data_IF_335977106407
#
_entry.id   IF_335977106407
#
_cell.length_a   1.000
_cell.length_b   1.000
_cell.length_c   1.000
_cell.angle_alpha   90.00
_cell.angle_beta   90.00
_cell.angle_gamma   90.00
#
_symmetry.space_group_name_H-M   'P 1'
#
loop_
_entity.id
_entity.type
_entity.pdbx_description
1 polymer ?
#
# COMPACT_ATOMS: atom_id res chain seq x y z
N UNK A 1 7.36 -16.88 2.46
CA UNK A 1 6.54 -17.45 3.33
C UNK A 1 4.80 -17.77 2.15
N UNK A 2 3.78 -18.32 2.93
CA UNK A 2 2.81 -18.71 1.99
C UNK A 2 2.19 -16.97 1.66
N UNK A 3 1.67 -17.72 0.53
CA UNK A 3 1.08 -16.33 -0.46
C UNK A 3 2.03 -14.97 -1.43
N UNK A 4 3.21 -15.38 -0.40
CA UNK A 4 4.36 -14.65 -1.02
C UNK A 4 4.32 -14.81 -2.63
N UNK A 5 4.12 -15.89 -3.08
CA UNK A 5 4.03 -15.65 -4.79
C UNK A 5 3.08 -15.78 -5.46
N UNK A 6 2.89 -14.24 -5.82
CA UNK A 6 1.93 -13.70 -6.42
C UNK A 6 2.52 -13.19 -7.96
N UNK A 7 1.82 -13.39 -8.79
CA UNK A 7 1.94 -12.57 -10.22
C UNK A 7 1.30 -11.34 -10.10
N UNK A 8 0.92 -11.05 -9.28
CA UNK A 8 0.20 -9.27 -8.88
C UNK A 8 0.01 -8.97 -7.94
N UNK A 9 1.45 -8.55 -7.74
CA UNK A 9 1.57 -8.16 -5.94
C UNK A 9 2.06 -9.20 -4.93
N UNK A 10 1.98 -8.18 -3.80
CA UNK A 10 2.50 -9.17 -2.83
C UNK A 10 1.29 -9.30 -1.79
N UNK A 11 1.16 -11.02 -1.51
CA UNK A 11 -0.47 -11.39 -1.11
C UNK A 11 0.45 -12.23 0.08
N UNK A 12 -0.51 -12.33 1.42
CA UNK A 12 -0.52 -12.77 2.82
C UNK A 12 0.67 -12.33 3.78
N UNK A 13 1.08 -11.35 3.00
CA UNK A 13 1.71 -10.32 3.71
C UNK A 13 0.86 -9.19 4.43
N UNK A 14 0.61 -8.33 5.53
CA UNK A 14 0.29 -7.21 5.58
C UNK A 14 0.94 -6.50 6.38
N UNK A 15 1.42 -5.49 5.28
CA UNK A 15 2.23 -4.29 5.48
C UNK A 15 1.60 -2.68 5.85
N UNK A 16 1.93 -2.43 6.95
CA UNK A 16 1.56 -1.00 7.58
C UNK A 16 2.43 0.00 7.04
N UNK A 17 2.05 1.69 6.90
CA UNK A 17 2.76 2.60 7.52
C UNK A 17 1.94 3.51 8.17
N UNK A 18 2.78 3.78 9.54
CA UNK A 18 2.29 4.02 10.97
C UNK A 18 0.78 4.09 11.04
N UNK A 19 0.48 2.80 10.72
CA UNK A 19 -0.64 2.25 11.09
C UNK A 19 -1.60 2.02 10.28
N UNK A 20 -1.49 3.16 8.98
CA UNK A 20 -2.75 2.74 7.99
C UNK A 20 -2.17 1.51 6.99
N UNK A 21 -3.01 0.62 6.76
CA UNK A 21 -2.60 -0.36 5.92
C UNK A 21 -2.10 -0.33 4.49
N UNK A 22 -0.68 -0.62 4.26
CA UNK A 22 -0.48 -0.66 2.83
C UNK A 22 -1.21 -1.58 1.86
N UNK A 23 -1.19 -2.61 2.70
CA UNK A 23 -2.27 -3.82 1.86
C UNK A 23 -3.88 -3.79 2.18
N UNK A 24 -4.01 -3.47 0.88
CA UNK A 24 -5.86 -3.14 0.20
C UNK A 24 -6.70 -4.21 0.83
N UNK A 25 -7.80 -3.84 1.05
CA UNK A 25 -8.64 -4.99 1.56
C UNK A 25 -8.70 -6.32 0.94
N UNK A 26 -8.58 -6.08 -0.40
CA UNK A 26 -8.69 -7.50 -1.51
C UNK A 26 -7.09 -8.01 -0.77
N UNK A 27 -6.59 -7.84 -0.09
CA UNK A 27 -5.10 -8.56 0.36
C UNK A 27 -3.73 -8.63 -0.60
N UNK A 28 -3.90 -7.39 -1.39
CA UNK A 28 -3.16 -6.99 -2.55
C UNK A 28 -2.20 -5.71 -1.82
N UNK A 29 -0.76 -6.44 -1.40
CA UNK A 29 0.35 -5.36 -0.65
C UNK A 29 0.67 -4.59 -1.67
N UNK A 30 0.83 -3.60 -1.01
CA UNK A 30 1.53 -2.14 -1.94
C UNK A 30 2.78 -1.38 -1.17
N UNK A 31 3.97 -1.10 -1.74
CA UNK A 31 5.05 -1.04 -1.25
C UNK A 31 5.44 0.13 -1.76
N UNK A 32 5.11 1.11 -3.04
CA UNK A 32 5.32 2.41 -3.69
C UNK A 32 5.19 3.44 -2.66
N UNK A 33 4.22 3.36 -2.03
CA UNK A 33 3.73 4.86 -1.55
C UNK A 33 4.61 4.64 0.02
N UNK A 34 5.91 4.07 -0.10
CA UNK A 34 6.76 3.74 1.68
C UNK A 34 8.23 4.72 1.10
N UNK A 35 8.19 5.96 1.99
CA UNK A 35 9.22 6.89 1.84
C UNK A 35 10.55 6.16 2.57
N UNK A 36 11.40 5.30 1.82
CA UNK A 36 12.40 5.20 2.63
C UNK A 36 13.53 6.15 3.79
N UNK A 37 13.41 7.55 2.95
CA UNK A 37 14.17 8.52 2.95
C UNK A 37 13.38 9.19 4.57
N UNK A 38 12.19 8.79 5.12
CA UNK A 38 11.27 9.40 6.69
C UNK A 38 11.17 8.12 7.12
N UNK A 39 11.17 6.69 6.81
CA UNK A 39 11.58 5.53 7.51
C UNK A 39 12.54 5.66 9.00
N UNK A 40 11.80 5.96 10.75
CA UNK A 40 12.79 5.63 11.62
C UNK A 40 12.97 4.00 12.00
N UNK A 41 11.40 3.25 11.47
CA UNK A 41 11.73 1.43 11.87
C UNK A 41 11.08 1.27 10.56
N UNK A 42 11.83 -0.60 10.76
CA UNK A 42 11.03 -1.31 9.78
C UNK A 42 11.23 -2.61 10.61
N UNK A 43 9.97 -2.96 10.97
CA UNK A 43 9.90 -4.27 11.67
C UNK A 43 9.06 -5.67 11.10
N UNK A 44 9.71 -6.26 11.18
CA UNK A 44 9.25 -7.84 10.50
C UNK A 44 8.70 -8.91 11.74
N UNK A 45 7.66 -8.93 11.55
CA UNK A 45 7.07 -9.64 12.77
C UNK A 45 6.75 -11.14 11.95
N UNK A 46 7.19 -12.26 12.54
CA UNK A 46 6.95 -13.85 12.25
C UNK A 46 6.57 -14.59 13.28
N UNK A 47 5.28 -15.36 13.37
CA UNK A 47 4.50 -16.12 13.77
C UNK A 47 3.23 -15.43 14.16
N UNK A 48 2.66 -15.77 15.20
CA UNK A 48 1.11 -15.97 15.34
C UNK A 48 0.18 -14.90 15.54
N UNK A 49 0.60 -13.50 15.10
CA UNK A 49 0.76 -12.15 14.93
C UNK A 49 -0.72 -12.12 14.50
N UNK A 50 -1.75 -12.80 13.62
CA UNK A 50 -2.43 -13.24 13.07
C UNK A 50 -3.84 -12.70 14.01
N UNK A 51 -4.22 -12.41 14.84
CA UNK A 51 -5.16 -12.39 15.83
C UNK A 51 -4.96 -10.33 15.58
N UNK A 52 -3.86 -9.76 15.82
CA UNK A 52 -4.00 -8.20 15.92
C UNK A 52 -3.92 -7.96 14.39
N UNK A 53 -3.37 -8.58 13.30
CA UNK A 53 -3.50 -7.92 12.03
C UNK A 53 -3.62 -8.46 11.09
N UNK A 54 -4.60 -9.51 11.31
CA UNK A 54 -5.84 -10.16 10.67
C UNK A 54 -5.12 -11.22 9.84
N UNK A 55 -5.05 -10.98 7.87
CA UNK A 55 -5.02 -11.52 7.09
C UNK A 55 -3.03 -11.89 6.74
N UNK A 56 -2.54 -12.51 7.54
CA UNK A 56 -1.13 -12.30 7.66
C UNK A 56 -0.38 -13.88 8.05
N UNK A 57 -0.98 -14.35 7.11
CA UNK A 57 0.25 -15.59 7.03
C UNK A 57 1.07 -15.59 6.71
N UNK A 58 1.70 -15.08 5.95
CA UNK A 58 3.24 -14.94 5.81
C UNK A 58 3.89 -13.91 6.62
N UNK A 59 3.00 -13.26 7.90
CA UNK A 59 3.94 -12.18 8.49
C UNK A 59 3.13 -10.89 8.51
N UNK A 60 3.57 -9.60 8.75
CA UNK A 60 3.43 -8.68 9.26
C UNK A 60 4.85 -7.53 8.56
N UNK A 61 4.44 -6.66 8.28
CA UNK A 61 5.66 -5.59 7.96
C UNK A 61 5.20 -4.24 8.97
N UNK A 62 5.65 -3.75 9.59
CA UNK A 62 5.59 -2.59 9.90
C UNK A 62 6.43 -1.46 9.99
N UNK A 63 5.86 -0.65 9.11
CA UNK A 63 6.94 0.91 8.76
C UNK A 63 6.28 1.84 9.55
N UNK A 64 7.67 2.43 10.75
CA UNK A 64 7.52 3.91 11.14
C UNK A 64 7.74 5.14 10.65
N UNK A 65 7.38 6.01 10.37
CA UNK A 65 8.35 7.17 10.15
C UNK A 65 8.92 7.83 10.98
N UNK A 66 10.07 8.83 10.89
CA UNK A 66 10.59 9.28 11.61
C UNK A 66 9.79 10.25 12.59
N UNK A 67 9.73 10.62 14.12
CA UNK A 67 8.78 11.87 14.84
C UNK A 67 10.18 12.77 15.00
N UNK A 68 9.65 14.38 14.81
CA UNK A 68 10.04 15.29 14.74
C UNK A 68 10.68 15.54 16.31
N UNK A 69 12.04 16.01 16.24
CA UNK A 69 12.58 16.04 17.20
C UNK A 69 13.31 17.62 17.26
N UNK A 70 13.97 17.96 18.62
CA UNK A 70 14.62 19.32 18.85
C UNK A 70 15.97 18.68 18.74
N UNK A 71 17.11 20.13 17.92
CA UNK A 71 16.92 20.94 17.47
C UNK A 71 16.11 20.41 16.11
N UNK A 72 15.07 21.40 15.37
CA UNK A 72 15.08 20.98 13.87
C UNK A 72 15.94 20.77 12.94
N UNK A 73 15.67 19.78 11.94
CA UNK A 73 17.01 19.63 10.58
C UNK A 73 16.29 20.00 9.58
N UNK A 74 16.99 20.28 8.64
CA UNK A 74 16.85 20.16 7.13
C UNK A 74 17.81 19.09 6.65
N UNK A 75 17.18 18.27 5.39
CA UNK A 75 18.00 17.14 5.14
C UNK A 75 17.69 17.25 3.18
N UNK A 76 18.81 17.46 2.54
CA UNK A 76 18.65 17.45 1.18
C UNK A 76 19.91 16.56 0.64
N UNK A 77 19.09 15.51 -0.07
CA UNK A 77 19.65 14.28 -0.27
C UNK A 77 19.40 14.48 -2.03
N UNK A 78 20.30 13.85 -3.11
CA UNK A 78 20.96 13.66 -4.34
C UNK A 78 21.69 12.33 -4.94
N UNK A 79 21.48 11.70 -5.62
CA UNK A 79 22.55 10.41 -6.22
C UNK A 79 22.03 10.59 -7.85
N UNK A 80 23.22 10.71 -8.27
CA UNK A 80 23.52 10.02 -9.23
C UNK A 80 23.55 8.57 -9.85
N UNK A 81 23.14 7.75 -10.77
CA UNK A 81 23.62 6.26 -11.23
C UNK A 81 23.80 5.97 -12.26
N UNK A 82 24.04 4.62 -12.52
CA UNK A 82 23.77 3.68 -13.77
C UNK A 82 22.52 4.17 -14.69
N UNK A 83 22.61 4.39 -16.09
CA UNK A 83 21.29 4.55 -16.87
C UNK A 83 20.44 5.49 -16.54
N UNK A 84 21.00 6.65 -16.37
CA UNK A 84 20.91 8.08 -16.41
C UNK A 84 19.56 8.20 -15.44
N UNK A 85 19.97 7.09 -13.91
CA UNK A 85 19.31 7.32 -12.63
C UNK A 85 19.74 8.39 -11.37
N UNK A 86 18.45 9.22 -11.60
CA UNK A 86 18.70 10.19 -10.33
C UNK A 86 17.83 10.11 -9.37
N UNK A 87 18.03 10.96 -8.07
CA UNK A 87 17.35 10.82 -6.75
C UNK A 87 17.28 12.63 -6.82
N UNK A 88 16.31 13.01 -5.88
CA UNK A 88 16.30 14.02 -5.38
C UNK A 88 15.59 13.73 -4.08
N UNK A 89 15.70 14.30 -2.98
CA UNK A 89 15.05 14.80 -1.74
C UNK A 89 15.44 15.58 -0.55
N UNK A 90 14.39 15.98 -0.24
CA UNK A 90 14.26 17.18 0.97
C UNK A 90 13.30 16.43 2.19
N UNK A 91 14.06 16.73 3.34
CA UNK A 91 13.49 16.38 3.97
C UNK A 91 13.09 17.57 5.40
N UNK A 92 11.93 17.35 6.03
CA UNK A 92 12.48 18.58 6.92
C UNK A 92 11.61 17.91 8.31
N UNK A 93 12.39 17.94 9.78
CA UNK A 93 11.87 17.13 10.75
C UNK A 93 12.28 18.41 11.98
N UNK A 94 11.07 18.33 12.58
CA UNK A 94 10.96 19.02 14.09
C UNK A 94 10.33 19.27 15.12
N UNK A 95 10.58 19.57 16.55
CA UNK A 95 9.23 19.91 17.28
C UNK A 95 9.28 20.89 17.95
N UNK A 96 8.08 21.14 18.37
CA UNK A 96 7.91 22.31 19.34
C UNK A 96 7.59 21.87 20.89
N UNK A 97 8.34 22.15 22.18
CA UNK A 97 7.88 21.64 23.35
C UNK A 97 8.85 20.40 23.43
N UNK A 98 8.21 19.36 24.45
CA UNK A 98 9.45 18.19 25.06
C UNK A 98 8.57 17.15 24.50
N UNK A 99 7.55 17.08 24.29
CA UNK A 99 6.30 16.17 24.19
C UNK A 99 5.16 16.13 24.79
N UNK A 100 5.36 16.41 26.04
CA UNK A 100 4.88 16.20 27.40
C UNK A 100 3.87 16.87 27.46
N UNK A 101 3.57 17.75 27.15
CA UNK A 101 2.83 19.22 27.18
C UNK A 101 1.79 19.59 26.38
N UNK A 102 0.06 20.05 26.93
CA UNK A 102 -0.39 20.75 25.88
C UNK A 102 0.04 21.30 24.98
N UNK A 103 -0.18 21.47 23.59
CA UNK A 103 0.16 22.24 22.62
C UNK A 103 1.53 21.90 21.82
N UNK A 104 2.56 21.06 22.08
CA UNK A 104 3.23 20.29 22.04
C UNK A 104 3.31 19.92 20.85
N UNK A 105 4.38 20.08 19.89
CA UNK A 105 3.87 19.69 17.90
C UNK A 105 5.47 18.97 17.62
N UNK A 106 5.36 17.87 17.17
CA UNK A 106 6.18 17.06 16.21
C UNK A 106 5.69 16.97 15.10
N UNK A 107 6.73 17.05 13.59
CA UNK A 107 6.42 17.15 12.41
C UNK A 107 7.74 16.72 11.88
N UNK A 108 7.22 15.75 10.56
CA UNK A 108 8.46 15.46 9.49
C UNK A 108 7.50 15.37 8.46
N UNK A 109 8.27 15.91 7.25
CA UNK A 109 7.83 16.05 6.26
C UNK A 109 8.93 16.06 5.27
N UNK A 110 8.74 15.54 3.99
CA UNK A 110 9.77 14.73 3.14
C UNK A 110 8.94 14.84 1.66
N UNK A 111 9.86 14.85 0.50
CA UNK A 111 9.42 14.89 -0.63
C UNK A 111 10.75 14.07 -1.73
N UNK A 112 10.57 13.15 -2.25
CA UNK A 112 11.56 12.66 -2.97
C UNK A 112 11.12 12.30 -4.77
N UNK A 113 11.59 12.68 -5.25
CA UNK A 113 11.81 12.26 -6.76
C UNK A 113 12.55 11.34 -7.39
N UNK A 114 12.26 10.43 -8.02
CA UNK A 114 13.12 9.20 -8.59
C UNK A 114 13.23 9.62 -10.21
N UNK A 115 13.91 9.12 -10.93
CA UNK A 115 14.17 8.97 -12.26
C UNK A 115 14.99 8.23 -12.75
N UNK A 116 14.85 7.27 -13.87
CA UNK A 116 16.09 6.06 -14.60
C UNK A 116 15.13 6.14 -15.89
N UNK A 117 16.29 6.02 -16.77
CA UNK A 117 16.00 5.70 -18.38
C UNK A 117 16.03 3.95 -17.94
N UNK A 118 16.52 3.50 -17.35
CA UNK A 118 16.36 1.63 -16.91
C UNK A 118 17.72 1.45 -17.87
N UNK A 119 18.00 -0.11 -17.48
CA UNK A 119 18.75 -0.81 -18.19
C UNK A 119 18.87 -1.49 -19.74
N UNK A 120 17.19 -1.42 -19.77
CA UNK A 120 16.37 -2.30 -20.89
C UNK A 120 15.83 -0.82 -21.82
N UNK A 121 15.97 -1.08 -22.85
CA UNK A 121 14.87 -0.41 -23.88
C UNK A 121 13.48 -0.48 -23.48
N UNK A 122 12.94 0.60 -23.50
CA UNK A 122 11.23 0.47 -22.87
C UNK A 122 11.52 0.30 -21.15
N UNK A 123 12.31 0.91 -20.58
CA UNK A 123 12.49 0.19 -19.33
C UNK A 123 12.52 1.69 -18.08
N UNK A 124 12.34 3.05 -19.02
CA UNK A 124 12.35 4.23 -17.93
C UNK A 124 11.38 4.19 -17.02
N UNK A 125 11.66 4.97 -15.77
CA UNK A 125 10.59 5.41 -14.97
C UNK A 125 10.77 6.60 -14.14
N UNK A 126 9.85 7.15 -13.67
CA UNK A 126 9.74 7.95 -12.27
C UNK A 126 8.80 7.96 -11.35
N UNK A 127 9.00 8.22 -10.45
CA UNK A 127 8.47 7.81 -9.10
C UNK A 127 8.68 9.65 -8.26
N UNK A 128 7.54 10.05 -7.87
CA UNK A 128 7.12 11.40 -6.95
C UNK A 128 6.85 10.98 -5.68
N UNK A 129 6.93 11.04 -4.64
CA UNK A 129 6.82 10.78 -3.41
C UNK A 129 6.63 11.86 -2.57
N UNK A 130 5.63 12.27 -1.65
CA UNK A 130 5.78 13.26 -0.88
C UNK A 130 4.79 12.30 0.90
N UNK A 131 5.41 13.29 1.97
CA UNK A 131 4.82 12.36 2.85
C UNK A 131 5.15 13.62 4.09
N UNK A 132 3.82 13.84 5.05
CA UNK A 132 3.72 14.38 6.28
C UNK A 132 3.23 13.88 7.45
N UNK A 133 4.05 14.09 8.53
CA UNK A 133 3.32 13.48 9.55
C UNK A 133 3.28 14.40 10.50
N UNK A 134 2.59 14.83 11.57
CA UNK A 134 2.49 16.13 12.04
C UNK A 134 1.53 15.41 13.54
N UNK A 135 2.66 15.59 14.91
CA UNK A 135 1.68 15.12 15.53
C UNK A 135 1.92 16.34 16.96
N UNK A 136 0.33 16.38 17.48
CA UNK A 136 0.04 17.49 18.30
C UNK A 136 -0.63 16.89 19.88
N UNK A 137 0.32 17.39 20.82
CA UNK A 137 -0.19 16.68 22.27
C UNK A 137 -1.38 17.89 22.80
N UNK A 138 -2.46 16.88 22.58
CA UNK A 138 -3.81 17.82 23.04
C UNK A 138 -4.33 18.21 24.50
N UNK A 139 -3.37 17.64 25.39
CA UNK A 139 -3.50 17.45 27.08
C UNK A 139 -1.85 16.56 27.47
N UNK A 140 -1.77 16.24 28.45
CA UNK A 140 -0.56 15.38 28.99
C UNK A 140 -1.12 13.78 28.52
N UNK A 141 -2.08 13.50 28.54
CA UNK A 141 -2.55 12.07 28.37
C UNK A 141 -2.90 11.60 26.81
N UNK A 142 -3.15 12.65 25.61
CA UNK A 142 -4.16 12.23 24.73
C UNK A 142 -2.66 12.85 23.69
N UNK A 143 -2.71 12.64 22.35
CA UNK A 143 -1.63 12.74 21.41
C UNK A 143 -2.66 12.60 20.12
N UNK A 144 -2.49 13.61 18.97
CA UNK A 144 -3.47 13.33 17.98
C UNK A 144 -2.53 13.73 16.77
N UNK A 145 -2.18 12.55 15.75
CA UNK A 145 -1.27 12.43 14.68
C UNK A 145 -2.02 12.55 13.32
N UNK A 146 -1.86 13.04 12.28
CA UNK A 146 -2.09 13.76 11.16
C UNK A 146 -1.14 12.63 10.25
N UNK A 147 -1.58 11.73 9.39
CA UNK A 147 -0.49 11.34 8.08
C UNK A 147 -1.17 11.92 7.36
N UNK A 148 -0.03 12.13 6.28
CA UNK A 148 -0.25 12.23 4.61
C UNK A 148 0.45 11.72 3.75
N UNK A 149 0.00 10.77 2.61
CA UNK A 149 0.79 10.19 1.70
C UNK A 149 0.42 10.72 0.46
N UNK A 150 1.39 11.00 -0.35
CA UNK A 150 1.23 10.65 -1.67
C UNK A 150 2.35 10.20 -2.78
N UNK A 151 1.70 9.44 -4.10
CA UNK A 151 2.93 8.83 -4.98
C UNK A 151 2.03 8.85 -6.19
N UNK A 152 3.13 9.62 -7.44
CA UNK A 152 2.98 9.02 -8.35
C UNK A 152 3.73 8.49 -9.15
N UNK A 153 3.42 7.23 -9.84
CA UNK A 153 4.55 6.59 -10.67
C UNK A 153 4.28 6.32 -12.07
N UNK A 154 5.35 6.80 -12.97
CA UNK A 154 5.06 6.37 -14.24
C UNK A 154 6.02 5.48 -14.54
N UNK A 155 5.55 4.57 -15.03
CA UNK A 155 6.80 3.48 -15.32
C UNK A 155 6.76 2.55 -16.80
N UNK A 156 7.40 2.27 -17.81
CA UNK A 156 7.82 1.60 -18.51
C UNK A 156 7.77 0.13 -18.38
N UNK A 157 7.28 -0.85 -19.26
CA UNK A 157 7.46 -2.13 -18.98
C UNK A 157 7.88 -2.99 -19.87
N UNK A 158 9.78 -3.32 -19.85
CA UNK A 158 9.86 -4.02 -21.03
C UNK A 158 9.77 -5.06 -21.21
N UNK A 159 8.57 -5.90 -20.79
CA UNK A 159 8.21 -7.23 -20.90
C UNK A 159 9.59 -8.38 -20.64
N UNK A 160 8.83 -10.00 -20.71
CA UNK A 160 9.91 -10.72 -20.63
C UNK A 160 10.58 -10.88 -22.05
N UNK A 161 12.03 -11.58 -21.93
CA UNK A 161 12.97 -11.72 -23.06
C UNK A 161 12.59 -13.65 -23.20
N UNK A 162 13.03 -14.21 -24.65
CA UNK A 162 12.92 -15.13 -24.75
C UNK A 162 14.52 -15.67 -24.38
N UNK A 163 14.71 -16.45 -23.98
CA UNK A 163 16.39 -17.38 -23.90
C UNK A 163 17.07 -16.42 -25.29
N UNK A 164 16.24 -16.68 -26.56
CA UNK A 164 17.25 -16.67 -27.87
C UNK A 164 17.92 -14.48 -27.50
N UNK A 165 16.04 -13.86 -27.76
CA UNK A 165 16.09 -12.72 -27.64
C UNK A 165 17.53 -12.51 -26.68
N UNK A 166 17.12 -12.58 -25.41
CA UNK A 166 18.14 -12.45 -24.60
C UNK A 166 19.90 -12.55 -24.89
N UNK A 167 20.02 -13.78 -25.41
CA UNK A 167 21.74 -14.07 -25.60
C UNK A 167 22.23 -13.16 -27.10
N UNK A 168 21.12 -12.50 -27.76
CA UNK A 168 21.11 -11.92 -28.70
C UNK A 168 21.19 -10.61 -28.06
N UNK A 169 20.53 -9.78 -27.55
CA UNK A 169 20.81 -8.55 -27.06
C UNK A 169 19.47 -8.63 -25.59
N UNK A 170 20.41 -8.40 -24.71
CA UNK A 170 19.44 -8.28 -23.22
C UNK A 170 19.23 -7.44 -23.10
N UNK A 171 19.16 -5.92 -23.93
CA UNK A 171 18.98 -4.64 -23.76
C UNK A 171 17.36 -4.57 -24.70
N UNK A 172 17.35 -5.24 -25.37
CA UNK A 172 16.46 -5.12 -26.20
C UNK A 172 14.65 -5.20 -25.31
N UNK A 173 13.57 -4.65 -26.07
CA UNK A 173 12.36 -4.87 -25.24
C UNK A 173 11.02 -4.54 -26.84
N UNK A 174 11.29 -5.92 -27.19
CA UNK A 174 10.15 -6.47 -28.45
C UNK A 174 8.63 -5.86 -27.74
N UNK A 175 8.35 -6.57 -26.87
CA UNK A 175 7.21 -6.32 -26.69
C UNK A 175 6.84 -5.19 -26.17
N UNK A 176 7.60 -4.44 -25.21
CA UNK A 176 7.55 -3.00 -24.64
C UNK A 176 7.39 -2.10 -26.03
N UNK A 177 7.84 -2.26 -27.03
CA UNK A 177 8.09 -1.34 -27.74
C UNK A 177 7.02 -1.29 -28.48
N UNK A 178 6.69 -2.90 -28.93
CA UNK A 178 5.26 -3.51 -29.75
C UNK A 178 4.32 -2.82 -29.47
N UNK A 179 3.80 -2.91 -28.11
CA UNK A 179 3.02 -3.06 -27.48
C UNK A 179 2.59 -1.48 -26.10
N UNK A 180 3.74 -0.87 -26.20
CA UNK A 180 3.83 0.45 -25.05
C UNK A 180 3.43 0.45 -23.86
N UNK A 181 3.66 -0.86 -23.38
CA UNK A 181 3.40 -1.50 -22.34
C UNK A 181 3.96 -0.68 -21.10
N UNK A 182 3.41 -0.34 -20.46
CA UNK A 182 3.76 0.68 -19.48
C UNK A 182 2.18 0.49 -17.95
N UNK A 183 2.95 0.51 -16.67
CA UNK A 183 2.21 1.24 -15.25
C UNK A 183 1.74 2.46 -15.34
N UNK A 184 1.05 3.03 -14.98
CA UNK A 184 0.87 4.40 -14.45
C UNK A 184 0.27 4.59 -12.87
N UNK A 185 0.48 5.24 -11.77
CA UNK A 185 0.00 4.67 -10.60
C UNK A 185 0.06 5.74 -9.87
N UNK A 186 -1.08 6.43 -9.42
CA UNK A 186 -1.22 7.77 -8.51
C UNK A 186 -1.95 6.85 -7.41
N UNK A 187 -1.44 7.25 -5.60
CA UNK A 187 -2.22 7.18 -4.48
C UNK A 187 -2.39 8.50 -3.77
N UNK A 188 -2.91 8.90 -3.10
CA UNK A 188 -2.71 9.71 -2.13
C UNK A 188 -4.24 9.19 -1.43
N UNK A 189 -3.23 9.54 0.27
CA UNK A 189 -4.23 8.98 1.46
C UNK A 189 -3.68 9.76 2.77
N UNK A 190 -5.03 9.64 3.50
CA UNK A 190 -4.85 10.67 4.48
C UNK A 190 -4.94 9.26 5.91
N UNK A 191 -4.84 9.90 7.48
CA UNK A 191 -5.04 8.94 8.64
C UNK A 191 -4.92 10.20 9.42
N UNK A 192 -5.92 9.83 10.60
CA UNK A 192 -5.82 10.70 11.70
C UNK A 192 -5.50 9.46 13.16
N UNK A 193 -4.98 9.76 13.64
CA UNK A 193 -4.50 8.54 15.03
C UNK A 193 -4.85 9.32 16.33
N UNK A 194 -5.34 8.66 17.10
CA UNK A 194 -5.80 9.79 18.29
C UNK A 194 -5.01 8.49 19.23
N UNK A 195 -4.38 8.87 20.51
CA UNK A 195 -3.74 7.92 21.55
C UNK A 195 -4.00 8.38 22.73
N UNK A 196 -4.27 7.54 23.29
CA UNK A 196 -5.03 8.57 24.98
C UNK A 196 -4.60 7.74 25.97
N UNK A 197 -3.58 7.80 27.26
CA UNK A 197 -3.28 7.14 28.14
C UNK A 197 -4.66 7.28 28.89
N UNK A 198 -5.71 6.66 29.02
CA UNK A 198 -6.77 6.34 30.07
C UNK A 198 -7.03 6.57 31.38
N UNK A 199 -5.81 5.54 32.04
CA UNK A 199 -5.65 5.26 33.26
C UNK A 199 -3.81 4.61 33.38
N UNK A 200 -2.90 4.71 34.40
CA UNK A 200 -1.74 4.00 34.34
C UNK A 200 -1.55 2.86 33.66
N UNK A 201 -2.92 2.21 33.99
CA UNK A 201 -2.76 0.89 32.93
C UNK A 201 -3.48 0.60 31.40
N UNK A 202 -4.70 1.64 31.30
CA UNK A 202 -4.97 1.55 30.16
C UNK A 202 -4.64 2.65 29.46
N UNK A 203 -4.36 2.12 28.07
CA UNK A 203 -4.01 2.92 26.85
C UNK A 203 -5.19 2.56 25.71
N UNK A 204 -5.82 3.91 25.26
CA UNK A 204 -6.91 3.59 24.22
C UNK A 204 -5.93 4.11 22.52
N UNK A 205 -6.26 3.57 21.68
CA UNK A 205 -5.37 3.97 20.09
C UNK A 205 -6.58 4.04 18.94
N UNK A 206 -6.70 4.90 18.41
CA UNK A 206 -8.25 4.91 16.92
C UNK A 206 -7.04 5.63 16.17
N UNK A 207 -7.07 4.38 14.88
CA UNK A 207 -6.63 5.17 13.96
C UNK A 207 -7.98 5.28 12.60
N UNK A 208 -8.36 6.48 12.71
CA UNK A 208 -9.31 6.35 11.02
C UNK A 208 -8.46 7.10 9.53
N UNK A 209 -8.47 6.60 8.56
CA UNK A 209 -7.73 6.36 7.19
C UNK A 209 -8.79 6.31 5.93
N UNK A 210 -8.52 7.42 5.37
CA UNK A 210 -9.29 7.19 3.96
C UNK A 210 -8.24 7.40 2.70
N UNK A 211 -8.19 6.93 1.70
CA UNK A 211 -7.15 7.08 0.24
C UNK A 211 -7.90 6.66 -0.92
N UNK A 212 -7.22 7.06 -2.16
CA UNK A 212 -7.24 7.02 -3.50
C UNK A 212 -6.80 6.42 -3.87
N UNK A 213 -6.37 5.35 -4.92
CA UNK A 213 -5.51 4.72 -5.91
C UNK A 213 -5.81 4.69 -7.50
N UNK A 214 -5.82 5.10 -7.76
CA UNK A 214 -5.81 4.80 -9.72
C UNK A 214 -4.50 4.25 -10.34
N UNK A 215 -4.73 3.41 -11.17
CA UNK A 215 -3.82 2.22 -11.61
C UNK A 215 -4.42 1.70 -13.35
N UNK A 216 -3.59 2.66 -14.52
CA UNK A 216 -3.88 1.96 -15.52
C UNK A 216 -2.63 1.48 -15.95
N UNK A 217 -2.72 0.80 -16.94
CA UNK A 217 -1.86 -0.71 -17.52
C UNK A 217 -1.82 -0.76 -18.63
N UNK A 218 -0.84 -0.98 -19.49
CA UNK A 218 -0.98 -1.78 -20.30
C UNK A 218 -0.12 -2.76 -20.51
N UNK A 219 -1.11 -3.99 -21.08
CA UNK A 219 0.04 -5.09 -21.30
C UNK A 219 0.26 -5.44 -22.49
N UNK A 220 1.11 -6.74 -23.14
CA UNK A 220 1.46 -6.91 -24.16
C UNK A 220 0.47 -8.14 -24.74
N UNK A 221 -0.73 -7.87 -24.75
CA UNK A 221 -1.74 -9.03 -25.28
C UNK A 221 -1.58 -8.76 -26.63
N UNK A 222 -1.73 -9.76 -27.59
CA UNK A 222 -2.13 -9.45 -29.02
C UNK A 222 -3.38 -9.67 -29.16
N UNK A 223 -3.85 -8.87 -30.24
CA UNK A 223 -5.65 -8.87 -30.77
C UNK A 223 -6.18 -10.02 -30.60
N UNK A 224 -5.91 -11.05 -31.12
CA UNK A 224 -6.56 -12.63 -30.87
C UNK A 224 -7.60 -12.41 -30.34
N UNK A 225 -6.78 -12.97 -28.70
CA UNK A 225 -7.47 -13.32 -27.82
C UNK A 225 -8.62 -11.91 -27.38
N UNK A 226 -8.35 -10.99 -27.12
CA UNK A 226 -8.86 -9.69 -26.84
C UNK A 226 -10.22 -9.53 -28.02
N UNK A 227 -10.39 -10.79 -28.81
CA UNK A 227 -12.04 -10.13 -29.84
C UNK A 227 -12.51 -11.51 -28.60
N UNK A 228 -12.00 -12.21 -27.83
CA UNK A 228 -13.26 -13.02 -27.50
C UNK A 228 -14.23 -12.51 -26.27
N UNK A 229 -15.71 -12.82 -26.67
CA UNK A 229 -16.95 -11.23 -25.54
C UNK A 229 -15.94 -11.52 -24.17
N UNK A 230 -15.56 -12.40 -23.66
CA UNK A 230 -14.89 -12.72 -21.64
C UNK A 230 -13.86 -12.24 -21.80
N UNK A 231 -13.34 -11.81 -22.54
CA UNK A 231 -11.89 -11.44 -22.51
C UNK A 231 -11.74 -9.63 -22.33
N UNK A 232 -11.16 -9.55 -20.59
CA UNK A 232 -11.23 -7.89 -20.50
C UNK A 232 -10.17 -6.91 -21.12
N UNK A 233 -9.77 -7.35 -22.25
CA UNK A 233 -8.49 -6.44 -23.28
C UNK A 233 -7.35 -6.46 -22.44
N UNK A 234 -6.63 -5.78 -22.87
CA UNK A 234 -5.12 -5.41 -22.87
C UNK A 234 -4.49 -4.22 -22.10
N UNK A 235 -5.60 -3.48 -21.60
CA UNK A 235 -5.44 -1.99 -20.68
C UNK A 235 -6.21 -2.34 -19.46
N UNK A 236 -5.86 -2.11 -18.57
CA UNK A 236 -6.66 -2.03 -16.85
C UNK A 236 -6.30 -0.71 -16.50
N UNK A 237 -7.72 -0.40 -16.56
CA UNK A 237 -8.33 1.00 -15.75
C UNK A 237 -8.76 0.55 -14.29
N UNK A 238 -8.13 0.96 -13.30
CA UNK A 238 -8.79 0.40 -12.01
C UNK A 238 -8.75 1.88 -10.86
N UNK A 239 -9.90 2.45 -10.52
CA UNK A 239 -9.70 3.38 -9.73
C UNK A 239 -10.20 3.09 -8.32
N UNK A 240 -9.70 2.68 -6.87
CA UNK A 240 -10.16 2.48 -5.84
C UNK A 240 -10.24 3.49 -4.48
N UNK A 241 -10.89 3.60 -4.22
CA UNK A 241 -11.45 4.13 -2.78
C UNK A 241 -11.17 3.26 -1.57
N UNK A 242 -10.49 3.45 -0.52
CA UNK A 242 -10.37 2.66 0.49
C UNK A 242 -10.41 3.90 1.71
N UNK A 243 -10.71 3.16 2.75
CA UNK A 243 -11.29 3.72 3.96
C UNK A 243 -11.41 2.85 5.08
N UNK A 244 -11.10 3.10 6.19
CA UNK A 244 -10.69 2.13 7.18
C UNK A 244 -10.37 3.19 9.11
N UNK A 245 -11.14 2.01 9.96
CA UNK A 245 -11.05 2.49 11.43
C UNK A 245 -10.75 1.23 12.29
N UNK A 246 -9.29 1.51 13.20
CA UNK A 246 -9.01 0.57 13.61
C UNK A 246 -8.93 1.35 15.33
N UNK A 247 -9.88 0.29 15.77
CA UNK A 247 -9.59 0.94 17.49
C UNK A 247 -8.88 -0.25 18.71
N UNK A 248 -8.26 0.18 19.01
CA UNK A 248 -7.33 -0.73 20.15
C UNK A 248 -7.15 -0.10 21.39
N UNK A 249 -7.91 -1.15 22.27
CA UNK A 249 -7.65 -1.05 23.91
C UNK A 249 -6.91 -1.85 23.98
N UNK A 250 -5.70 -0.86 25.11
CA UNK A 250 -4.56 -1.76 26.02
C UNK A 250 -4.83 -1.73 27.04
N UNK A 251 -5.20 -2.77 27.94
CA UNK A 251 -5.24 -3.23 29.58
C UNK A 251 -3.70 -3.91 29.95
N UNK A 252 -2.81 -3.23 30.74
CA UNK A 252 -1.33 -3.94 31.44
C UNK A 252 -1.94 -4.01 33.06
N UNK A 253 -2.13 -5.39 33.62
CA UNK A 253 -2.46 -5.70 34.78
C UNK A 253 -1.78 -6.81 35.47
N UNK A 254 -2.16 -7.24 36.51
CA UNK A 254 -1.31 -8.59 37.30
C UNK A 254 -2.58 -9.62 37.21
N UNK A 255 -2.53 -10.21 36.79
CA UNK A 255 -3.49 -11.78 37.52
C UNK A 255 -2.16 -13.06 37.42
N UNK A 256 -1.81 -13.46 39.09
CA UNK A 256 -0.82 -14.16 39.22
C UNK A 256 0.50 -13.78 38.81
N UNK A 257 0.47 -13.54 37.40
CA UNK A 257 1.46 -12.80 36.33
C UNK A 257 1.47 -11.66 35.85
N UNK A 258 2.26 -10.72 35.14
CA UNK A 258 2.11 -9.56 34.81
C UNK A 258 1.33 -10.24 33.04
N UNK A 259 0.33 -9.48 33.12
CA UNK A 259 -0.64 -9.52 31.94
C UNK A 259 -0.71 -7.82 30.86
N UNK A 260 -0.63 -8.49 29.65
CA UNK A 260 -0.88 -7.46 28.69
C UNK A 260 -2.15 -7.81 28.22
N UNK A 261 -3.32 -7.39 27.94
CA UNK A 261 -4.47 -7.44 27.16
C UNK A 261 -4.77 -6.62 26.21
N UNK A 262 -5.14 -6.83 24.62
CA UNK A 262 -5.68 -6.22 23.43
C UNK A 262 -6.55 -6.49 22.86
N UNK A 263 -7.46 -5.89 23.16
CA UNK A 263 -8.68 -5.86 22.61
C UNK A 263 -9.08 -5.11 21.80
N UNK A 264 -9.75 -5.17 20.26
CA UNK A 264 -10.01 -3.70 19.76
C UNK A 264 -10.76 -4.81 18.45
N UNK A 265 -11.02 -3.68 17.36
CA UNK A 265 -11.96 -4.24 16.36
C UNK A 265 -11.82 -2.88 14.47
N UNK A 266 -11.37 -3.79 14.13
CA UNK A 266 -10.84 -3.04 12.63
C UNK A 266 -11.98 -3.67 11.61
N UNK A 267 -11.99 -1.96 10.93
CA UNK A 267 -13.20 -2.32 10.30
C UNK A 267 -12.72 -1.51 8.64
N UNK A 268 -12.37 -2.33 7.41
CA UNK A 268 -12.10 -1.77 6.05
C UNK A 268 -13.20 -1.55 5.01
N UNK A 269 -13.01 -1.34 4.34
CA UNK A 269 -13.87 -0.89 3.45
C UNK A 269 -13.29 -0.46 1.88
N UNK A 270 -13.28 -1.54 0.64
CA UNK A 270 -12.91 -0.76 -0.65
C UNK A 270 -13.99 -0.55 -1.39
N UNK A 271 -14.07 0.03 -2.30
CA UNK A 271 -14.78 0.60 -3.50
C UNK A 271 -13.93 0.75 -4.40
N UNK A 272 -13.76 -0.59 -5.56
CA UNK A 272 -13.16 -0.35 -6.64
C UNK A 272 -14.23 -0.45 -8.24
N UNK A 273 -13.56 0.72 -8.85
CA UNK A 273 -14.19 0.49 -10.44
C UNK A 273 -13.32 -0.02 -11.16
N UNK A 274 -12.96 -1.12 -11.80
CA UNK A 274 -12.31 -1.60 -12.37
C UNK A 274 -13.15 -2.01 -14.43
N UNK A 275 -12.16 -0.92 -14.98
CA UNK A 275 -12.19 -1.17 -16.47
C UNK A 275 -11.26 -1.80 -17.02
N UNK A 276 -11.66 -2.71 -18.56
CA UNK A 276 -10.42 -2.93 -19.51
C UNK A 276 -10.91 -2.45 -20.58
N UNK A 277 -9.87 -2.46 -21.27
CA UNK A 277 -10.41 -1.70 -22.69
C UNK A 277 -9.02 -2.64 -23.83
N UNK A 278 -9.18 -2.91 -24.48
CA UNK A 278 -8.39 -3.09 -25.80
C UNK A 278 -7.15 -2.49 -26.10
N UNK A 279 -5.99 -2.59 -26.23
CA UNK A 279 -4.87 -2.42 -26.04
C UNK A 279 -4.25 -1.77 -27.41
N UNK A 280 -5.42 -1.46 -28.24
CA UNK A 280 -4.80 -1.29 -29.83
C UNK A 280 -6.20 -0.56 -30.42
N UNK A 281 -5.96 0.03 -31.62
CA UNK A 281 -7.10 1.01 -32.25
C UNK A 281 -6.80 0.79 -33.67
N UNK A 282 -7.63 0.07 -34.25
CA UNK A 282 -7.65 -0.06 -36.38
C UNK A 282 -7.52 1.30 -36.57
N UNK A 283 -6.12 1.19 -37.61
CA UNK A 283 -6.07 2.29 -38.02
C UNK A 283 -5.15 1.63 -39.99
N UNK A 284 -6.08 2.41 -40.45
CA UNK A 284 -6.06 1.45 -41.99
C UNK A 284 -5.88 -0.30 -41.90
N UNK A 285 -7.14 -0.73 -41.05
CA UNK A 285 -7.38 -2.10 -41.24
C UNK A 285 -6.30 -3.26 -40.40
N UNK A 286 -5.08 -2.35 -39.74
CA UNK A 286 -4.17 -3.15 -39.23
C UNK A 286 -4.16 -2.29 -37.81
N UNK A 287 -4.16 -3.62 -36.53
CA UNK A 287 -3.85 -3.12 -35.01
C UNK A 287 -2.94 -2.17 -34.65
N UNK A 288 -2.82 -0.86 -34.34
CA UNK A 288 -2.01 0.04 -33.69
C UNK A 288 -2.02 0.19 -32.07
N UNK A 289 -1.04 -0.68 -31.73
CA UNK A 289 -1.46 -1.27 -30.28
C UNK A 289 -0.31 0.04 -29.50
N UNK A 290 -0.71 -0.20 -28.07
CA UNK A 290 -0.26 0.97 -27.37
C UNK A 290 -0.86 2.01 -26.90
N UNK A 291 -1.85 1.67 -27.91
CA UNK A 291 -3.37 3.01 -27.27
C UNK A 291 -4.73 2.56 -26.66
N UNK A 292 -5.55 2.81 -26.35
CA UNK A 292 -6.38 2.35 -25.44
C UNK A 292 -7.84 2.59 -26.55
N UNK A 293 -8.21 1.39 -27.07
CA UNK A 293 -9.12 0.99 -27.61
C UNK A 293 -10.44 0.86 -27.33
N UNK A 294 -11.47 0.21 -27.39
CA UNK A 294 -12.71 -0.23 -26.76
C UNK A 294 -12.86 -1.17 -25.71
N UNK A 295 -13.96 -0.91 -25.16
CA UNK A 295 -14.06 -1.20 -23.79
C UNK A 295 -14.68 -2.69 -23.68
N UNK A 296 -13.84 -3.06 -23.05
CA UNK A 296 -14.03 -4.61 -22.66
C UNK A 296 -14.30 -5.68 -21.74
N UNK A 297 -14.72 -4.38 -20.14
CA UNK A 297 -14.67 -4.54 -19.02
C UNK A 297 -15.43 -3.23 -18.23
N UNK A 298 -16.56 -3.38 -17.63
CA UNK A 298 -16.95 -2.49 -16.52
C UNK A 298 -17.44 -3.21 -15.42
N UNK A 299 -16.64 -2.98 -14.54
CA UNK A 299 -17.25 -3.94 -13.20
C UNK A 299 -17.04 -2.55 -11.97
N UNK A 300 -17.89 -2.88 -11.15
CA UNK A 300 -17.56 -2.52 -9.68
C UNK A 300 -17.78 -3.24 -8.65
N UNK A 301 -16.35 -3.27 -8.09
CA UNK A 301 -16.44 -4.15 -6.56
C UNK A 301 -16.65 -3.49 -5.23
N UNK A 302 -17.10 -4.44 -4.61
CA UNK A 302 -16.72 -3.54 -3.25
C UNK A 302 -16.95 -4.53 -2.23
N UNK A 303 -15.88 -4.49 -1.37
CA UNK A 303 -15.27 -5.08 -0.35
C UNK A 303 -15.53 -4.82 1.06
N UNK A 304 -15.45 -4.87 2.05
CA UNK A 304 -15.91 -4.46 3.50
C UNK A 304 -15.44 -5.84 4.58
N UNK A 305 -14.88 -5.77 5.62
CA UNK A 305 -14.95 -6.42 6.61
C UNK A 305 -14.90 -5.41 7.99
N UNK A 306 -15.38 -6.38 9.08
CA UNK A 306 -15.31 -6.02 10.46
C UNK A 306 -14.83 -6.87 11.30
N UNK A 307 -13.53 -6.83 11.69
CA UNK A 307 -13.19 -7.95 12.43
C UNK A 307 -12.59 -7.31 14.24
N UNK A 308 -13.13 -7.58 15.20
CA UNK A 308 -13.54 -7.97 16.14
C UNK A 308 -11.83 -9.14 17.12
N UNK A 309 -11.65 -8.53 17.83
CA UNK A 309 -10.11 -9.37 17.95
C UNK A 309 -9.57 -9.00 19.54
N UNK A 310 -9.02 -10.05 20.22
CA UNK A 310 -8.50 -10.39 21.45
C UNK A 310 -7.15 -10.99 21.44
N UNK A 311 -6.26 -10.43 22.07
CA UNK A 311 -5.13 -10.82 22.35
C UNK A 311 -4.52 -10.86 23.81
N UNK A 312 -3.64 -11.59 24.56
CA UNK A 312 -3.36 -11.90 25.77
C UNK A 312 -1.84 -12.21 25.53
N UNK A 313 -1.22 -11.02 26.12
CA UNK A 313 0.40 -11.74 26.83
C UNK A 313 0.94 -11.69 27.85
N UNK A 314 1.67 -12.81 28.50
CA UNK A 314 1.47 -13.43 29.66
C UNK A 314 2.94 -13.70 30.07
N UNK A 315 3.68 -12.74 30.86
CA UNK A 315 4.82 -13.08 31.54
C UNK A 315 4.92 -13.72 32.87
N UNK A 316 4.94 -15.28 32.14
CA UNK A 316 4.93 -16.43 33.06
C UNK A 316 6.18 -16.43 34.43
N UNK A 317 7.41 -16.26 33.56
CA UNK A 317 8.93 -15.89 34.32
C UNK A 317 9.48 -14.60 33.55
N UNK A 318 10.86 -14.40 33.84
CA UNK A 318 11.76 -13.55 33.65
C UNK A 318 12.33 -14.41 31.75
N UNK A 319 11.78 -15.41 32.06
CA UNK A 319 12.34 -15.61 30.24
C UNK A 319 11.34 -16.72 29.87
N UNK A 320 10.04 -16.48 30.16
CA UNK A 320 9.49 -17.59 29.85
C UNK A 320 7.46 -16.55 29.21
N UNK A 321 7.55 -16.31 28.40
CA UNK A 321 5.98 -15.32 27.95
C UNK A 321 5.34 -16.22 27.27
N UNK A 322 4.21 -16.08 27.26
CA UNK A 322 2.43 -16.38 25.96
C UNK A 322 2.05 -15.88 25.59
N UNK A 323 1.96 -16.08 24.40
CA UNK A 323 1.20 -15.11 23.83
C UNK A 323 -0.21 -16.36 22.73
N UNK A 324 -0.96 -15.66 23.30
CA UNK A 324 -2.73 -16.03 22.97
C UNK A 324 -3.31 -15.14 22.69
N UNK A 325 -4.00 -15.50 21.18
CA UNK A 325 -5.22 -14.19 20.19
C UNK A 325 -5.98 -14.84 19.26
N UNK A 326 -7.39 -14.14 19.51
CA UNK A 326 -8.57 -14.31 19.08
C UNK A 326 -8.88 -13.64 17.90
N UNK A 327 -9.24 -13.91 16.94
CA UNK A 327 -9.58 -12.61 15.85
C UNK A 327 -11.31 -13.36 14.96
N UNK A 328 -12.44 -12.94 14.93
CA UNK A 328 -13.54 -13.49 13.76
C UNK A 328 -13.35 -11.95 13.10
N UNK A 329 -12.98 -13.00 11.25
CA UNK A 329 -12.97 -11.72 10.80
C UNK A 329 -14.35 -12.22 9.52
N UNK A 330 -15.12 -11.22 9.71
CA UNK A 330 -16.63 -11.21 8.45
C UNK A 330 -15.89 -10.68 7.09
N UNK A 331 -15.88 -11.07 6.36
CA UNK A 331 -15.44 -10.36 4.92
C UNK A 331 -16.74 -10.78 4.16
N UNK A 332 -17.18 -9.20 3.06
CA UNK A 332 -18.50 -9.21 2.36
C UNK A 332 -17.94 -8.91 0.73
N UNK A 333 -18.09 -9.56 -0.02
CA UNK A 333 -17.61 -9.15 -1.11
C UNK A 333 -19.22 -8.90 -2.36
N UNK A 334 -18.72 -7.92 -2.87
CA UNK A 334 -20.28 -7.67 -4.42
C UNK A 334 -19.34 -6.91 -5.18
N UNK A 335 -20.30 -7.36 -6.08
CA UNK A 335 -19.50 -7.23 -7.65
C UNK A 335 -20.41 -7.22 -8.47
N UNK A 336 -20.83 -6.14 -9.29
CA UNK A 336 -21.34 -5.26 -10.55
C UNK A 336 -20.63 -5.50 -11.87
N UNK A 337 -21.17 -6.25 -12.51
CA UNK A 337 -20.65 -6.34 -13.99
C UNK A 337 -21.84 -5.34 -15.10
N UNK A 338 -21.14 -4.02 -15.72
CA UNK A 338 -21.77 -3.54 -16.72
C UNK A 338 -21.82 -3.34 -18.01
N UNK A 339 -20.66 -4.55 -18.16
CA UNK A 339 -20.39 -4.50 -19.83
C UNK A 339 -20.90 -5.98 -20.26
N UNK A 340 -22.08 -5.79 -20.19
CA UNK A 340 -22.81 -7.36 -20.71
C UNK A 340 -23.26 -7.14 -22.23
N UNK A 341 -22.54 -8.26 -23.01
CA UNK A 341 -23.02 -8.50 -24.53
C UNK A 341 -22.71 -10.08 -24.45
N UNK A 342 -23.22 -10.53 -25.84
CA UNK A 342 -23.38 -11.80 -26.22
C UNK A 342 -21.98 -12.46 -25.86
N UNK A 343 -22.21 -13.66 -24.72
CA UNK A 343 -20.85 -14.27 -24.82
C UNK A 343 -20.57 -13.82 -23.87
N UNK A 344 -20.50 -12.85 -22.77
CA UNK A 344 -20.04 -12.11 -21.60
C UNK A 344 -21.38 -11.99 -20.49
N UNK A 345 -22.29 -12.45 -20.28
CA UNK A 345 -23.24 -12.21 -19.50
C UNK A 345 -23.44 -11.48 -18.06
N UNK A 346 -24.47 -11.25 -17.49
CA UNK A 346 -24.01 -10.68 -15.60
C UNK A 346 -23.76 -11.73 -15.25
N UNK A 347 -22.90 -12.25 -14.45
CA UNK A 347 -22.62 -13.36 -13.50
C UNK A 347 -22.84 -13.19 -11.94
#
# INVERSE_FOLDING_TARGET
GFGSRSTYGVRGLRIYVDGIPATMPDGQGQTSNIDIGSVDTIEVLRGPFSALYGNSSGGVINVTSQTGTQPPTVEASSYYGSFGTWHYGMKATGAVGDGSHAGDVDYTVSTNRFTTHGYRDHSGARKNLANARLGVRINDVSKLTLLLNSVDIKANDAGGLTADEWRDNPRQSPRGDQYNTRKNTRQTQAGLRYERQMSAQDDLSVMMYAGERETTQFQSIPRAPQLKPSHAGGVIDLTRHYQGIDTRLTHRGELLVPVTLTAGLDYENMSERRKGYENFVMVNGAPQYGEQGALRRNERNLMWNVDPYLQTQWQLTDKLSLDAGVRYSSVWFDSNDYYITPGNGDD
#
